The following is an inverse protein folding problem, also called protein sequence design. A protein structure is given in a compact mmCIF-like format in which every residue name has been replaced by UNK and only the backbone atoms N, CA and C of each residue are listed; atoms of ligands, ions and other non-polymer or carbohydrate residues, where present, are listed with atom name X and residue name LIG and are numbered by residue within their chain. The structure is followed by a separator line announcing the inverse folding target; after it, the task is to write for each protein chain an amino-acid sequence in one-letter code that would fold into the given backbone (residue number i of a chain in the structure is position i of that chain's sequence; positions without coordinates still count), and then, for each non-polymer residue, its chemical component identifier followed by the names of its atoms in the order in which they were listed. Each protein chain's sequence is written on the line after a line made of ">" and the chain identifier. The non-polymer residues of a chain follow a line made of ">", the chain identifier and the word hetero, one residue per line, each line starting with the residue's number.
data_IF_896527945017
#
_entry.id   IF_896527945017
#
_cell.length_a   1.000
_cell.length_b   1.000
_cell.length_c   1.000
_cell.angle_alpha   90.00
_cell.angle_beta   90.00
_cell.angle_gamma   90.00
#
_symmetry.space_group_name_H-M   'P 1'
#
loop_
_entity.id
_entity.type
_entity.pdbx_description
1 polymer ?
#
# COMPACT_ATOMS: atom_id res chain seq x y z
N UNK A 1 10.95 5.02 14.21
CA UNK A 1 9.97 5.54 14.86
C UNK A 1 9.53 6.80 13.68
N UNK A 2 7.77 6.50 13.05
CA UNK A 2 7.41 7.76 12.52
C UNK A 2 6.49 8.42 13.12
N UNK A 3 6.90 9.74 13.60
CA UNK A 3 6.94 10.61 14.60
C UNK A 3 5.90 11.69 14.02
N UNK A 4 6.22 11.72 12.99
CA UNK A 4 4.81 13.20 12.03
C UNK A 4 3.55 13.33 11.38
N UNK A 5 3.42 11.76 11.94
CA UNK A 5 2.22 10.86 11.60
C UNK A 5 1.74 11.00 9.92
N UNK A 6 2.84 11.49 9.66
CA UNK A 6 3.15 11.45 7.64
C UNK A 6 2.82 10.09 7.35
N UNK A 7 2.39 10.12 5.36
CA UNK A 7 2.58 8.86 5.01
C UNK A 7 3.68 7.73 4.86
N UNK A 8 3.60 6.78 5.61
CA UNK A 8 4.69 5.87 4.99
C UNK A 8 4.08 4.70 4.27
N UNK A 9 4.71 4.52 2.70
CA UNK A 9 4.52 3.51 2.19
C UNK A 9 5.33 3.02 1.36
N UNK A 10 5.16 1.52 1.42
CA UNK A 10 6.15 0.54 0.87
C UNK A 10 5.82 -0.88 -0.08
N UNK A 11 6.26 -1.10 -0.85
CA UNK A 11 5.99 -2.22 -1.79
C UNK A 11 6.78 -3.44 -2.06
N UNK A 12 6.14 -4.63 -2.71
CA UNK A 12 7.55 -5.52 -2.99
C UNK A 12 7.92 -6.28 -1.53
N UNK A 13 9.26 -6.25 -1.93
CA UNK A 13 9.82 -6.45 -0.84
C UNK A 13 10.21 -5.51 0.59
N UNK A 14 10.13 -3.93 0.26
CA UNK A 14 10.41 -2.96 1.08
C UNK A 14 9.49 -2.73 2.63
N UNK A 15 8.14 -3.45 2.36
CA UNK A 15 7.71 -3.74 3.64
C UNK A 15 8.68 -4.06 5.13
N UNK A 16 9.45 -5.21 4.77
CA UNK A 16 10.24 -5.64 5.18
C UNK A 16 11.18 -4.46 6.00
N UNK A 17 11.53 -3.76 5.29
CA UNK A 17 12.48 -2.65 6.44
C UNK A 17 11.57 -2.05 7.18
N UNK A 18 10.21 -1.79 7.16
CA UNK A 18 9.48 -0.91 7.97
C UNK A 18 8.89 -2.20 9.34
N UNK A 19 8.97 -3.34 9.23
CA UNK A 19 8.73 -4.38 9.93
C UNK A 19 10.14 -4.09 10.62
N UNK A 20 11.59 -4.26 10.44
CA UNK A 20 12.66 -3.93 11.06
C UNK A 20 13.21 -2.34 11.95
N UNK A 21 12.28 -1.58 11.46
CA UNK A 21 12.14 -0.59 12.27
C UNK A 21 11.19 -0.38 13.18
N UNK A 22 10.17 -1.27 13.33
CA UNK A 22 8.92 -1.62 14.26
C UNK A 22 7.61 -0.50 13.83
N UNK A 23 7.93 -0.06 12.55
CA UNK A 23 6.90 0.82 12.36
C UNK A 23 5.44 0.20 11.87
N UNK A 24 5.84 -1.23 11.78
CA UNK A 24 4.35 -2.13 11.77
C UNK A 24 3.47 -3.41 12.96
N UNK A 25 4.45 -2.59 13.78
CA UNK A 25 3.90 -3.28 15.23
C UNK A 25 2.25 -2.86 15.43
N UNK A 26 1.95 -3.76 15.89
CA UNK A 26 0.01 -3.57 15.90
C UNK A 26 -0.67 -3.64 14.60
N UNK A 27 0.28 -3.42 13.30
CA UNK A 27 -0.59 -3.03 11.90
C UNK A 27 -0.95 -3.48 11.09
N UNK A 28 -1.78 -3.99 10.18
CA UNK A 28 -2.42 -4.51 9.09
C UNK A 28 -1.30 -4.52 7.73
N UNK A 29 -0.64 -5.30 7.15
CA UNK A 29 0.79 -4.51 6.32
C UNK A 29 0.77 -6.19 5.38
N UNK A 30 0.78 -6.17 4.10
CA UNK A 30 1.18 -7.05 2.66
C UNK A 30 2.55 -6.76 2.51
N UNK A 31 2.84 -7.76 1.53
CA UNK A 31 4.33 -7.54 0.49
C UNK A 31 4.47 -8.34 -0.34
N UNK A 32 5.52 -8.88 -0.57
CA UNK A 32 5.87 -9.45 -2.06
C UNK A 32 5.71 -10.91 -1.33
N UNK A 33 5.15 -12.07 -2.09
CA UNK A 33 5.25 -13.49 -1.37
C UNK A 33 6.46 -13.73 -1.00
N UNK A 34 6.33 -14.34 -0.27
CA UNK A 34 7.93 -14.92 0.27
C UNK A 34 8.93 -13.83 1.30
N UNK A 35 8.27 -12.64 1.84
CA UNK A 35 8.84 -11.67 2.80
C UNK A 35 8.16 -11.42 3.64
N UNK A 36 6.97 -12.11 4.06
CA UNK A 36 5.85 -12.34 5.21
C UNK A 36 6.42 -12.41 6.35
N UNK A 37 7.76 -12.99 6.57
CA UNK A 37 8.64 -13.22 8.24
C UNK A 37 9.22 -12.69 8.33
N UNK A 38 9.51 -11.44 7.63
CA UNK A 38 9.86 -9.92 7.35
C UNK A 38 9.28 -8.72 8.27
N UNK A 39 8.04 -8.90 8.23
CA UNK A 39 6.81 -7.91 8.57
C UNK A 39 6.63 -8.20 10.02
N UNK A 40 7.69 -7.79 10.80
CA UNK A 40 8.18 -8.21 12.23
C UNK A 40 7.05 -7.46 12.80
N UNK A 41 6.14 -7.77 13.78
CA UNK A 41 4.81 -7.23 14.69
C UNK A 41 3.83 -7.38 13.50
N UNK A 42 3.43 -7.27 12.62
CA UNK A 42 2.42 -7.17 12.10
C UNK A 42 1.65 -8.39 11.87
N UNK A 43 0.27 -7.79 11.61
CA UNK A 43 -1.05 -8.80 11.24
C UNK A 43 -0.62 -9.14 9.21
N UNK A 44 -0.35 -9.20 9.06
CA UNK A 44 0.47 -9.79 7.55
C UNK A 44 -1.16 -10.81 6.86
N UNK A 45 -1.49 -10.11 5.75
CA UNK A 45 -2.80 -10.57 4.96
C UNK A 45 -2.15 -10.35 3.66
N UNK A 46 -3.36 -10.89 2.95
CA UNK A 46 -2.82 -10.89 1.30
C UNK A 46 -3.83 -10.41 0.53
N UNK A 47 -3.66 -8.90 0.73
CA UNK A 47 -5.01 -7.98 -0.30
C UNK A 47 -3.54 -7.71 -0.96
N UNK A 48 -4.21 -6.63 -2.30
CA UNK A 48 -3.11 -6.59 -2.98
C UNK A 48 -2.34 -4.68 -2.57
N UNK A 49 -3.25 -4.09 -1.67
CA UNK A 49 -2.77 -2.89 -1.33
C UNK A 49 -3.50 -2.95 0.31
N UNK A 50 -2.93 -2.29 1.24
CA UNK A 50 -3.31 -2.41 3.03
C UNK A 50 -2.88 -1.13 2.83
N UNK A 51 -3.89 -0.53 3.75
CA UNK A 51 -4.07 0.82 4.61
C UNK A 51 -4.40 0.87 5.68
N UNK A 52 -3.72 0.90 6.55
CA UNK A 52 -3.92 1.17 7.89
C UNK A 52 -2.91 2.34 8.81
N UNK A 53 -4.07 3.03 9.18
CA UNK A 53 -3.25 4.46 9.63
C UNK A 53 -3.13 5.31 8.41
N UNK A 54 -1.36 5.79 8.51
CA UNK A 54 -0.54 6.26 7.96
C UNK A 54 0.33 5.31 7.07
N UNK A 55 0.04 4.11 7.53
CA UNK A 55 0.93 2.92 6.80
C UNK A 55 0.23 2.33 5.61
N UNK A 56 0.71 2.32 4.52
CA UNK A 56 0.23 1.75 2.95
C UNK A 56 1.20 0.40 2.66
N UNK A 57 0.70 -0.47 2.49
CA UNK A 57 1.86 -1.42 1.84
C UNK A 57 1.19 -2.08 0.76
N UNK A 58 1.82 -2.77 0.19
CA UNK A 58 1.26 -3.65 -1.57
C UNK A 58 2.57 -4.71 -1.99
N UNK A 59 1.95 -5.91 -2.56
CA UNK A 59 2.39 -6.71 -2.77
C UNK A 59 3.63 -6.72 -3.63
N UNK A 60 3.57 -5.98 -5.04
CA UNK A 60 4.44 -6.11 -6.06
C UNK A 60 4.02 -5.25 -7.16
N UNK A 61 4.68 -5.40 -8.48
CA UNK A 61 4.39 -4.46 -9.80
C UNK A 61 2.99 -4.51 -10.17
N UNK A 62 2.58 -6.10 -10.06
CA UNK A 62 1.40 -6.59 -10.40
C UNK A 62 0.00 -5.88 -9.67
N UNK A 63 0.79 -5.02 -8.36
CA UNK A 63 -0.47 -4.07 -7.97
C UNK A 63 0.07 -2.71 -7.68
N UNK A 64 1.06 -2.03 -8.42
CA UNK A 64 1.55 -1.02 -8.61
C UNK A 64 0.83 0.04 -8.77
N UNK A 65 -0.76 -0.24 -9.61
CA UNK A 65 -1.27 1.15 -9.47
C UNK A 65 -2.61 0.78 -8.60
N UNK A 66 -2.89 -0.07 -8.30
CA UNK A 66 -3.88 -0.24 -6.31
C UNK A 66 -3.21 0.65 -5.79
N UNK A 67 -1.64 0.51 -5.78
CA UNK A 67 -0.88 1.25 -4.77
C UNK A 67 -0.78 2.27 -5.14
N UNK A 68 -1.06 2.93 -6.27
CA UNK A 68 -0.36 4.58 -6.70
C UNK A 68 -2.22 4.80 -6.07
N UNK A 69 -3.14 4.43 -7.15
CA UNK A 69 -4.10 4.70 -6.22
C UNK A 69 -4.73 5.00 -4.57
N UNK A 70 -4.49 4.23 -3.92
CA UNK A 70 -4.37 4.41 -2.36
C UNK A 70 -3.58 5.78 -1.87
N UNK A 71 -2.52 5.68 -2.78
CA UNK A 71 -1.54 6.98 -2.47
C UNK A 71 -2.48 8.42 -3.03
N UNK A 72 -2.75 8.31 -3.82
CA UNK A 72 -3.67 9.47 -4.95
C UNK A 72 -4.54 9.80 -3.97
N UNK A 73 -5.62 8.77 -3.58
CA UNK A 73 -6.56 9.08 -2.38
C UNK A 73 -6.34 9.47 -1.11
N UNK A 74 -5.00 9.05 -0.52
CA UNK A 74 -4.65 9.87 0.47
C UNK A 74 -4.23 10.93 0.62
N UNK A 75 -3.57 11.45 -0.72
CA UNK A 75 -2.80 12.51 -0.55
C UNK A 75 -3.64 14.04 -1.37
N UNK A 76 -4.64 13.50 -2.16
CA UNK A 76 -4.85 14.26 -3.17
C UNK A 76 -6.30 13.99 -2.99
N UNK A 77 -7.19 13.38 -3.57
CA UNK A 77 -8.70 13.06 -3.34
C UNK A 77 -9.39 11.16 -4.21
N UNK A 78 -10.57 10.96 -3.55
CA UNK A 78 -11.33 9.92 -4.35
C UNK A 78 -11.57 10.38 -5.74
N UNK A 79 -11.65 11.57 -5.79
CA UNK A 79 -12.24 11.87 -7.41
C UNK A 79 -11.00 11.84 -8.09
N UNK A 80 -9.79 12.37 -7.77
CA UNK A 80 -8.46 12.32 -8.74
C UNK A 80 -8.48 10.83 -8.96
N UNK A 81 -8.41 9.71 -8.28
CA UNK A 81 -8.48 8.51 -8.63
C UNK A 81 -9.04 7.80 -9.47
N UNK A 82 -10.52 8.57 -10.03
CA UNK A 82 -11.42 8.04 -10.66
C UNK A 82 -10.64 8.82 -12.00
N UNK A 83 -10.77 10.31 -12.11
CA UNK A 83 -10.12 10.76 -13.39
C UNK A 83 -8.51 10.11 -13.58
N UNK A 84 -7.28 9.87 -12.96
CA UNK A 84 -6.19 9.44 -13.30
C UNK A 84 -6.78 7.71 -13.83
N UNK A 85 -7.66 6.88 -13.42
CA UNK A 85 -7.96 5.63 -13.63
C UNK A 85 -8.23 5.80 -15.69
N UNK A 86 -9.09 7.05 -15.59
CA UNK A 86 -9.83 7.35 -17.01
C UNK A 86 -9.11 7.59 -17.85
N UNK A 87 -8.15 8.67 -17.50
CA UNK A 87 -7.14 9.06 -18.62
C UNK A 87 -5.92 8.21 -19.23
N UNK A 88 -5.91 7.06 -18.01
CA UNK A 88 -4.75 6.20 -18.23
C UNK A 88 -5.44 4.94 -18.61
N UNK A 89 -6.60 4.64 -19.10
CA UNK A 89 -7.98 3.73 -19.28
C UNK A 89 -7.35 2.44 -18.69
N UNK A 90 -6.74 2.83 -17.30
CA UNK A 90 -7.19 1.46 -16.61
C UNK A 90 -8.47 0.75 -16.28
N UNK A 91 -8.32 -0.63 -16.77
CA UNK A 91 -9.91 -1.17 -16.23
C UNK A 91 -10.90 -0.52 -16.78
N UNK A 92 -10.75 0.35 -18.22
CA UNK A 92 -12.08 0.86 -18.86
C UNK A 92 -13.31 0.44 -19.03
N UNK A 93 -13.36 -0.78 -19.34
CA UNK A 93 -14.41 -1.46 -19.72
C UNK A 93 -15.28 -2.62 -18.63
N UNK A 94 -13.99 -2.37 -17.53
CA UNK A 94 -14.63 -3.36 -16.30
C UNK A 94 -15.13 -2.70 -15.25
N UNK A 95 -15.53 -1.03 -15.42
CA UNK A 95 -15.65 -0.40 -14.10
C UNK A 95 -16.95 0.68 -14.98
N UNK A 96 -17.81 0.28 -15.87
CA UNK A 96 -18.79 0.54 -16.77
C UNK A 96 -19.67 -0.17 -16.73
#
# INVERSE_FOLDING_TARGET
>A
MNRDGKIVAAICAAPSVLGKCGILEGKKATCYPGFEDKLIGAEVVSEPVVADGNVITSRGLGTSMEFGFELIKKLVSEEKVQEIREQIVFMYNLLK
#
